data_IF_485457923839
#
_entry.id   IF_485457923839
#
_cell.length_a   1.000
_cell.length_b   1.000
_cell.length_c   1.000
_cell.angle_alpha   90.00
_cell.angle_beta   90.00
_cell.angle_gamma   90.00
#
_symmetry.space_group_name_H-M   'P 1'
#
loop_
_entity.id
_entity.type
_entity.pdbx_description
1 polymer ?
#
# COMPACT_ATOMS: atom_id res chain seq x y z
N UNK A 1 -0.62 2.29 5.53
CA UNK A 1 -0.02 3.36 6.93
C UNK A 1 0.80 4.44 6.54
N UNK A 2 0.50 5.83 7.37
CA UNK A 2 0.82 7.23 7.10
C UNK A 2 1.00 7.39 8.25
N UNK A 3 1.94 8.18 8.44
CA UNK A 3 2.18 8.92 9.62
C UNK A 3 1.33 10.91 9.69
N UNK A 4 0.98 10.85 10.89
CA UNK A 4 0.08 12.34 11.18
C UNK A 4 0.75 13.70 11.53
N UNK A 5 0.70 14.41 10.55
CA UNK A 5 0.94 15.39 10.26
C UNK A 5 0.65 16.96 11.09
N UNK A 6 -0.41 16.64 11.55
CA UNK A 6 -1.31 17.77 11.93
C UNK A 6 -2.96 17.25 12.12
N UNK A 7 -3.71 18.00 12.96
CA UNK A 7 -5.27 17.50 13.45
C UNK A 7 -5.84 18.41 13.23
N UNK A 8 -5.82 19.20 12.76
CA UNK A 8 -6.68 20.84 12.43
C UNK A 8 -6.05 21.23 11.05
N UNK A 9 -7.01 21.87 10.02
CA UNK A 9 -8.07 22.09 10.25
C UNK A 9 -8.85 20.30 10.15
N UNK A 10 -8.13 19.58 9.76
CA UNK A 10 -8.74 17.69 9.82
C UNK A 10 -7.29 17.21 10.00
N UNK A 11 -7.37 15.48 9.73
CA UNK A 11 -5.89 14.90 9.92
C UNK A 11 -5.34 14.93 8.91
N UNK A 12 -4.11 15.62 8.86
CA UNK A 12 -3.46 16.04 7.45
C UNK A 12 -2.19 14.98 7.81
N UNK A 13 -2.00 13.91 6.74
CA UNK A 13 -1.25 12.69 6.58
C UNK A 13 -0.30 12.94 5.38
N UNK A 14 0.74 11.76 5.72
CA UNK A 14 1.82 11.70 4.59
C UNK A 14 2.10 10.84 4.44
N UNK A 15 2.58 10.15 3.60
CA UNK A 15 3.34 9.14 2.73
C UNK A 15 4.75 8.99 2.61
N UNK A 16 5.46 9.98 2.86
CA UNK A 16 7.08 10.57 2.27
C UNK A 16 7.95 9.45 1.91
N UNK A 17 7.87 9.46 3.53
CA UNK A 17 9.23 8.39 3.87
C UNK A 17 8.73 6.70 4.09
N UNK A 18 9.71 5.98 3.22
CA UNK A 18 10.26 4.98 2.92
C UNK A 18 9.38 3.59 3.87
N UNK A 19 8.82 3.75 5.09
CA UNK A 19 7.71 2.71 5.70
C UNK A 19 6.50 3.18 6.16
N UNK A 20 6.20 3.90 5.07
CA UNK A 20 4.94 4.52 5.06
C UNK A 20 4.13 4.50 3.45
N UNK A 21 2.96 4.01 2.96
CA UNK A 21 2.14 3.66 1.54
C UNK A 21 1.67 2.83 2.32
N UNK A 22 0.94 1.79 0.82
CA UNK A 22 -0.02 0.81 0.82
C UNK A 22 0.94 -0.66 1.33
N UNK A 23 0.66 -1.22 2.81
CA UNK A 23 0.84 -2.20 3.33
C UNK A 23 0.40 -3.51 2.62
N UNK A 24 -0.94 -3.42 2.34
CA UNK A 24 -1.61 -4.71 1.59
C UNK A 24 -2.60 -3.83 0.64
N UNK A 25 -3.39 -4.81 -0.16
CA UNK A 25 -3.77 -3.65 -1.54
C UNK A 25 -4.87 -5.25 -2.10
N UNK A 26 -6.09 -5.12 -2.87
CA UNK A 26 -6.82 -5.94 -3.28
C UNK A 26 -6.64 -5.39 -5.23
N UNK A 27 -6.82 -6.37 -5.44
CA UNK A 27 -6.94 -6.24 -7.39
C UNK A 27 -7.92 -5.44 -7.87
N UNK A 28 -8.21 -4.95 -8.58
CA UNK A 28 -9.30 -3.93 -8.67
C UNK A 28 -10.52 -4.76 -9.38
N UNK A 29 -9.72 -5.62 -10.71
CA UNK A 29 -10.68 -6.67 -11.28
C UNK A 29 -10.80 -7.64 -10.55
N UNK A 30 -10.53 -8.31 -10.13
CA UNK A 30 -10.95 -9.51 -8.79
C UNK A 30 -10.37 -10.27 -7.94
N UNK A 31 -10.52 -8.67 -6.88
CA UNK A 31 -10.50 -8.70 -5.68
C UNK A 31 -9.11 -9.59 -4.95
N UNK A 32 -8.62 -10.68 -5.93
CA UNK A 32 -7.86 -11.08 -5.18
C UNK A 32 -6.32 -10.11 -4.32
N UNK A 33 -5.97 -10.27 -3.62
CA UNK A 33 -4.45 -9.68 -3.07
C UNK A 33 -3.65 -9.54 -3.80
N UNK A 34 -3.03 -8.67 -3.82
CA UNK A 34 -1.54 -7.82 -4.88
C UNK A 34 -0.33 -8.40 -4.02
N UNK A 35 0.35 -9.07 -5.00
CA UNK A 35 1.81 -9.02 -4.32
C UNK A 35 2.61 -8.02 -5.34
N UNK A 36 3.49 -7.72 -4.37
CA UNK A 36 4.50 -6.99 -4.80
C UNK A 36 5.84 -7.54 -6.10
N UNK A 37 5.64 -6.69 -6.78
CA UNK A 37 6.78 -7.33 -8.15
C UNK A 37 7.44 -6.03 -8.86
N UNK A 38 8.88 -6.21 -8.07
CA UNK A 38 9.88 -4.82 -8.34
C UNK A 38 8.78 -3.79 -8.01
N UNK A 39 9.07 -3.02 -8.51
CA UNK A 39 8.62 -1.46 -7.44
C UNK A 39 7.18 -1.25 -7.80
N UNK A 40 6.18 -1.97 -8.41
CA UNK A 40 4.62 -2.28 -8.43
C UNK A 40 4.06 -3.39 -8.06
N UNK A 41 2.69 -3.64 -7.94
CA UNK A 41 2.21 -4.66 -7.79
C UNK A 41 1.01 -5.34 -8.39
N UNK A 42 1.27 -6.56 -8.83
CA UNK A 42 0.89 -7.79 -9.45
C UNK A 42 -0.28 -8.52 -8.86
N UNK A 43 -1.47 -9.07 -9.57
CA UNK A 43 -2.15 -9.82 -9.65
C UNK A 43 -1.52 -11.39 -9.37
N UNK A 44 -1.49 -11.86 -8.95
CA UNK A 44 -1.57 -13.44 -9.53
C UNK A 44 -2.52 -13.97 -9.94
N UNK A 45 -3.57 -14.12 -9.58
CA UNK A 45 -5.03 -14.75 -10.84
C UNK A 45 -5.30 -14.18 -11.95
N UNK A 46 -5.55 -13.00 -12.10
CA UNK A 46 -5.94 -12.07 -13.44
C UNK A 46 -4.89 -11.47 -13.84
N UNK A 47 -3.69 -11.30 -13.61
CA UNK A 47 -2.25 -11.04 -14.15
C UNK A 47 -2.02 -9.51 -14.24
N UNK A 48 -3.19 -8.63 -13.56
CA UNK A 48 -3.46 -7.37 -13.94
C UNK A 48 -2.37 -6.81 -12.75
N UNK A 49 -1.70 -5.77 -13.67
CA UNK A 49 -0.76 -5.24 -12.49
C UNK A 49 -1.03 -3.15 -12.54
N UNK A 50 -0.17 -3.21 -11.43
CA UNK A 50 -0.49 -1.36 -10.79
C UNK A 50 0.48 -1.03 -10.32
N UNK A 51 0.38 0.03 -9.92
CA UNK A 51 1.69 1.53 -9.32
C UNK A 51 0.83 1.96 -8.37
N UNK A 52 1.61 1.52 -6.98
CA UNK A 52 1.54 2.62 -6.05
C UNK A 52 2.39 2.58 -5.03
N UNK A 53 2.44 4.15 -4.11
CA UNK A 53 3.64 4.33 -3.39
C UNK A 53 3.22 3.31 -2.12
N UNK A 54 4.14 2.11 -1.89
CA UNK A 54 4.38 1.00 -1.12
C UNK A 54 5.33 1.45 0.08
N UNK A 55 4.67 1.02 1.52
CA UNK A 55 5.70 1.04 1.81
C UNK A 55 6.73 -0.07 2.42
N UNK A 56 7.92 -0.60 2.30
CA UNK A 56 8.95 -1.03 2.53
C UNK A 56 8.73 -2.23 3.01
N UNK A 57 7.78 -2.39 4.03
CA UNK A 57 7.51 -3.68 4.43
C UNK A 57 5.75 -4.51 4.07
N UNK A 58 5.53 -3.44 2.60
CA UNK A 58 4.56 -4.32 2.30
C UNK A 58 4.24 -5.65 1.91
N UNK A 59 3.23 -6.13 2.92
CA UNK A 59 2.78 -7.88 2.89
C UNK A 59 3.52 -8.49 4.08
N UNK A 60 4.13 -7.66 5.00
CA UNK A 60 5.14 -8.02 6.10
C UNK A 60 4.86 -7.27 7.42
N UNK A 61 3.30 -7.01 7.83
CA UNK A 61 3.05 -6.10 8.23
C UNK A 61 1.95 -6.80 9.69
N UNK A 62 2.39 -7.02 10.95
CA UNK A 62 1.38 -7.90 11.72
C UNK A 62 0.44 -6.48 12.13
N UNK A 63 -0.71 -7.08 11.90
CA UNK A 63 -2.04 -6.18 12.22
C UNK A 63 -2.49 -7.18 13.79
N UNK A 64 -1.99 -6.58 14.90
CA UNK A 64 -2.41 -6.49 16.46
C UNK A 64 -3.52 -5.99 16.71
#
# INVERSE_FOLDING_TARGET
RAKVTGIKPSLQLTTKDDHLGAIRSLCSKCKTELVRKGDGLYCPECKYSTSRKLADDYGDVRLD
#
